data_IF_497661940989
#
_entry.id   IF_497661940989
#
_cell.length_a   1.000
_cell.length_b   1.000
_cell.length_c   1.000
_cell.angle_alpha   90.00
_cell.angle_beta   90.00
_cell.angle_gamma   90.00
#
_symmetry.space_group_name_H-M   'P 1'
#
loop_
_entity.id
_entity.type
_entity.pdbx_description
1 polymer ?
#
# COMPACT_ATOMS: atom_id res chain seq x y z
N UNK A 1 -8.08 -19.42 -16.96
CA UNK A 1 -7.70 -18.44 -15.93
C UNK A 1 -7.47 -17.08 -16.30
N UNK A 2 -8.58 -15.77 -16.26
CA UNK A 2 -8.09 -14.86 -16.20
C UNK A 2 -7.24 -14.37 -14.75
N UNK A 3 -6.33 -13.70 -14.91
CA UNK A 3 -5.28 -13.19 -13.64
C UNK A 3 -6.09 -11.50 -13.67
N UNK A 4 -7.05 -11.69 -12.58
CA UNK A 4 -8.08 -10.45 -12.15
C UNK A 4 -6.63 -9.56 -11.71
N UNK A 5 -5.76 -9.21 -12.42
CA UNK A 5 -5.21 -7.94 -11.99
C UNK A 5 -6.19 -6.86 -11.71
N UNK A 6 -6.83 -6.46 -10.60
CA UNK A 6 -7.70 -5.49 -10.98
C UNK A 6 -7.55 -4.46 -10.33
N UNK A 7 -7.26 -3.11 -11.02
CA UNK A 7 -7.31 -1.90 -10.55
C UNK A 7 -7.37 -1.63 -9.25
N UNK A 8 -8.93 -1.96 -8.53
CA UNK A 8 -9.29 -1.81 -7.79
C UNK A 8 -8.70 -1.98 -6.56
N UNK A 9 -7.86 -3.32 -6.50
CA UNK A 9 -7.05 -3.93 -5.43
C UNK A 9 -6.09 -2.76 -4.39
N UNK A 10 -5.21 -1.86 -5.05
CA UNK A 10 -4.35 -1.09 -5.35
C UNK A 10 -4.82 0.19 -4.73
N UNK A 11 -6.74 0.44 -4.99
CA UNK A 11 -6.83 1.63 -4.74
C UNK A 11 -7.67 1.42 -2.83
N UNK A 12 -8.20 0.38 -2.87
CA UNK A 12 -8.66 -0.05 -1.49
C UNK A 12 -7.61 -0.23 -0.33
N UNK A 13 -6.36 -0.93 -0.94
CA UNK A 13 -5.42 -1.13 -0.53
C UNK A 13 -4.75 0.62 0.37
N UNK A 14 -4.52 1.28 -0.75
CA UNK A 14 -4.32 2.60 -0.55
C UNK A 14 -5.11 3.44 0.78
N UNK A 15 -5.91 3.36 0.36
CA UNK A 15 -7.52 3.86 1.01
C UNK A 15 -7.21 3.39 2.84
N UNK A 16 -7.07 1.96 3.36
CA UNK A 16 -6.88 1.35 4.06
C UNK A 16 -5.14 1.84 4.79
N UNK A 17 -4.52 1.84 4.44
CA UNK A 17 -3.10 2.86 4.62
C UNK A 17 -3.22 4.08 5.31
N UNK A 18 -4.09 4.91 4.23
CA UNK A 18 -4.64 6.41 4.46
C UNK A 18 -4.92 6.51 5.86
N UNK A 19 -6.54 5.57 5.76
CA UNK A 19 -7.35 5.50 6.79
C UNK A 19 -6.05 5.17 8.41
N UNK A 20 -5.40 4.82 8.43
CA UNK A 20 -4.54 4.04 9.25
C UNK A 20 -2.97 4.76 9.64
N UNK A 21 -3.02 5.79 9.06
CA UNK A 21 -1.63 6.20 8.76
C UNK A 21 -2.21 7.90 9.74
N UNK A 22 -1.18 8.43 10.58
CA UNK A 22 -1.15 9.70 11.05
C UNK A 22 -1.21 10.75 9.94
N UNK A 23 -1.41 12.02 9.89
CA UNK A 23 -1.72 13.40 8.94
C UNK A 23 -0.48 13.70 8.21
N UNK A 24 0.38 12.83 8.79
CA UNK A 24 1.95 13.11 7.90
C UNK A 24 1.98 11.82 6.98
N UNK A 25 1.03 10.61 6.87
CA UNK A 25 0.96 10.47 5.76
C UNK A 25 2.30 8.88 5.48
N UNK A 26 3.57 9.23 5.99
CA UNK A 26 4.43 8.07 6.44
C UNK A 26 4.06 7.07 6.85
N UNK A 27 4.78 5.90 6.25
CA UNK A 27 4.86 4.97 7.29
C UNK A 27 6.21 3.99 6.66
N UNK A 28 6.62 3.17 7.56
CA UNK A 28 7.95 2.14 7.17
C UNK A 28 7.33 0.91 6.41
N UNK A 29 8.26 -0.02 5.74
CA UNK A 29 7.78 -1.45 5.00
C UNK A 29 7.13 -2.15 6.26
N UNK A 30 7.91 -2.45 7.45
CA UNK A 30 7.29 -2.96 8.93
C UNK A 30 6.00 -2.61 9.36
N UNK A 31 5.38 -1.27 8.81
CA UNK A 31 3.98 -0.83 9.45
C UNK A 31 2.68 -1.10 7.99
N UNK A 32 3.68 -1.01 6.70
CA UNK A 32 2.88 -1.16 5.46
C UNK A 32 1.90 -2.43 5.76
N UNK A 33 2.85 -3.54 5.88
CA UNK A 33 2.54 -4.90 6.28
C UNK A 33 1.67 -5.11 6.45
N UNK A 34 1.77 -5.47 7.96
CA UNK A 34 0.50 -5.84 9.11
C UNK A 34 -0.90 -4.94 8.71
N UNK A 35 -0.55 -3.85 8.41
CA UNK A 35 -1.85 -2.99 7.59
C UNK A 35 -2.64 -3.62 6.50
N UNK A 36 -1.98 -3.88 6.01
CA UNK A 36 -2.44 -4.48 4.06
C UNK A 36 -3.21 -6.10 4.37
N UNK A 37 -2.06 -6.89 5.06
CA UNK A 37 -2.11 -8.26 5.92
C UNK A 37 -3.88 -8.11 6.70
N UNK A 38 -3.96 -7.02 7.66
CA UNK A 38 -5.49 -6.89 8.42
C UNK A 38 -6.55 -6.73 7.55
N UNK A 39 -6.26 -5.84 6.72
CA UNK A 39 -7.30 -5.08 6.21
C UNK A 39 -8.02 -5.90 4.50
N UNK A 40 -6.72 -6.21 4.65
CA UNK A 40 -7.52 -7.42 2.69
C UNK A 40 -7.12 -8.81 3.03
N UNK A 41 -6.67 -9.16 4.30
CA UNK A 41 -6.28 -11.06 4.59
C UNK A 41 -5.02 -11.38 3.39
N UNK A 42 -4.23 -10.39 3.11
CA UNK A 42 -3.49 -10.57 2.12
C UNK A 42 -1.93 -10.55 2.45
N UNK A 43 -1.96 -12.46 2.35
CA UNK A 43 -0.82 -13.12 2.53
C UNK A 43 0.23 -12.02 2.04
N UNK A 44 1.71 -12.72 2.09
CA UNK A 44 3.02 -11.51 1.94
C UNK A 44 3.31 -11.75 0.73
N UNK A 45 3.12 -12.28 -0.59
CA UNK A 45 3.36 -11.85 -1.41
C UNK A 45 2.31 -10.76 -2.22
N UNK A 46 1.03 -10.84 -1.97
CA UNK A 46 0.29 -10.44 -2.80
C UNK A 46 0.17 -8.52 -1.67
N UNK A 47 0.87 -8.56 -0.48
CA UNK A 47 0.81 -7.79 -0.33
C UNK A 47 2.54 -6.52 -0.66
N UNK A 48 3.25 -7.40 -0.84
CA UNK A 48 4.89 -6.57 -1.53
C UNK A 48 4.19 -6.66 -3.46
N UNK A 49 3.20 -7.08 -3.73
CA UNK A 49 3.22 -6.79 -5.03
C UNK A 49 2.13 -5.25 -5.20
N UNK A 50 1.29 -4.89 -3.96
CA UNK A 50 0.29 -3.98 -4.08
C UNK A 50 1.36 -2.94 -3.40
N UNK A 51 2.34 -2.77 -3.05
CA UNK A 51 3.24 -1.85 -2.55
C UNK A 51 4.37 -1.51 -3.60
N UNK A 52 4.39 -2.48 -4.47
CA UNK A 52 4.78 -2.07 -5.38
C UNK A 52 4.36 -1.15 -6.69
N UNK A 53 2.52 -1.86 -7.05
CA UNK A 53 2.37 -1.35 -7.70
C UNK A 53 1.86 0.09 -7.13
N UNK A 54 1.76 0.45 -5.88
CA UNK A 54 1.71 1.59 -5.47
C UNK A 54 3.09 2.88 -6.01
N UNK A 55 3.93 2.54 -5.70
CA UNK A 55 4.47 2.56 -6.15
C UNK A 55 5.39 3.12 -7.39
N UNK A 56 5.29 1.79 -8.48
CA UNK A 56 5.15 2.42 -10.06
C UNK A 56 4.51 3.49 -10.28
N UNK A 57 2.58 3.73 -9.53
CA UNK A 57 1.92 4.78 -9.85
C UNK A 57 2.13 5.77 -9.33
N UNK A 58 3.03 6.37 -8.84
CA UNK A 58 3.56 7.73 -8.09
C UNK A 58 2.51 7.30 -6.61
N UNK A 59 1.71 7.05 -6.10
CA UNK A 59 1.23 6.82 -4.72
C UNK A 59 1.61 6.77 -3.76
N UNK A 60 3.24 5.93 -3.77
CA UNK A 60 3.99 5.68 -2.90
C UNK A 60 5.27 5.97 -3.23
N UNK A 61 6.48 7.11 -2.70
CA UNK A 61 7.51 7.29 -2.34
C UNK A 61 8.35 7.33 -1.30
N UNK A 62 9.71 6.75 -1.74
CA UNK A 62 10.43 6.81 0.17
C UNK A 62 11.22 7.90 0.07
N UNK A 63 11.28 8.45 1.61
CA UNK A 63 11.65 9.86 1.56
C UNK A 63 12.76 8.93 3.04
N UNK A 64 13.58 8.95 3.21
CA UNK A 64 14.42 8.78 4.23
C UNK A 64 14.12 7.34 4.46
N UNK A 65 14.04 6.34 4.17
CA UNK A 65 14.13 5.03 4.47
C UNK A 65 12.67 4.69 4.77
N UNK A 66 11.26 6.16 4.95
CA UNK A 66 10.17 5.64 4.95
C UNK A 66 9.27 5.74 3.81
N UNK A 67 8.29 5.31 3.21
CA UNK A 67 7.28 5.40 2.32
C UNK A 67 6.76 6.22 3.32
N UNK A 68 5.75 7.16 1.80
CA UNK A 68 5.11 8.45 1.89
C UNK A 68 4.23 8.31 1.04
N UNK A 69 2.40 8.43 1.65
CA UNK A 69 1.89 8.38 0.33
C UNK A 69 1.58 9.64 -0.22
N UNK A 70 0.90 9.59 -1.75
CA UNK A 70 0.69 10.97 -2.15
C UNK A 70 -0.74 11.88 -2.05
N UNK A 71 -0.93 12.97 -2.06
CA UNK A 71 -2.70 13.37 -2.16
C UNK A 71 -3.07 12.84 -3.18
N UNK A 72 -3.91 12.29 -3.11
CA UNK A 72 -4.90 11.96 -4.81
C UNK A 72 -6.35 12.16 -4.05
#
# INVERSE_FOLDING_TARGET
MGNHHSPYFALDALEALARRLPDERELTYEHAYPILNEEKDLGQPATEDIVERLYMKDYLYEVEGKFRLTDF
#
